data_IF_063730396648
#
_entry.id   IF_063730396648
#
_cell.length_a   1.000
_cell.length_b   1.000
_cell.length_c   1.000
_cell.angle_alpha   90.00
_cell.angle_beta   90.00
_cell.angle_gamma   90.00
#
_symmetry.space_group_name_H-M   'P 1'
#
loop_
_entity.id
_entity.type
_entity.pdbx_description
1 polymer ?
#
# COMPACT_ATOMS: atom_id res chain seq x y z
N UNK A 1 6.65 -4.09 1.28
CA UNK A 1 5.88 -3.60 2.36
C UNK A 1 6.56 -3.36 3.56
N UNK A 2 6.26 -1.71 3.74
CA UNK A 2 6.78 -1.15 4.58
C UNK A 2 6.53 -1.45 5.95
N UNK A 3 7.34 -1.37 6.82
CA UNK A 3 6.11 -1.66 8.22
C UNK A 3 5.59 -0.05 8.46
N UNK A 4 4.55 0.03 9.44
CA UNK A 4 3.79 1.51 9.39
C UNK A 4 4.33 2.27 9.57
N UNK A 5 5.62 2.04 10.75
CA UNK A 5 6.19 3.49 10.99
C UNK A 5 7.08 4.56 9.78
N UNK A 6 7.40 3.12 8.81
CA UNK A 6 8.24 3.33 7.95
C UNK A 6 7.10 3.97 6.67
N UNK A 7 6.10 3.83 6.83
CA UNK A 7 4.62 3.95 5.72
C UNK A 7 4.57 5.73 6.41
N UNK A 8 4.41 5.59 7.85
CA UNK A 8 4.06 6.72 7.88
C UNK A 8 5.00 8.08 7.58
N UNK A 9 6.47 7.24 7.63
CA UNK A 9 7.78 8.72 7.62
C UNK A 9 7.56 9.20 6.48
N UNK A 10 7.12 7.64 5.15
CA UNK A 10 7.21 8.33 3.97
C UNK A 10 5.90 9.14 3.48
N UNK A 11 5.01 8.81 4.03
CA UNK A 11 4.20 9.74 4.01
C UNK A 11 4.05 11.51 4.28
N UNK A 12 4.96 11.33 5.66
CA UNK A 12 5.17 12.98 6.31
C UNK A 12 6.72 13.38 5.46
N UNK A 13 7.29 12.58 5.06
CA UNK A 13 8.43 13.36 3.79
C UNK A 13 7.75 13.87 2.47
N UNK A 14 6.58 13.35 1.82
CA UNK A 14 5.78 13.36 0.85
C UNK A 14 4.83 14.51 1.00
N UNK A 15 4.56 15.00 1.94
CA UNK A 15 4.12 15.98 2.56
C UNK A 15 4.78 17.28 2.74
N UNK A 16 6.47 16.46 3.53
CA UNK A 16 7.03 18.14 3.87
C UNK A 16 7.79 19.00 2.65
N UNK A 17 7.71 18.04 1.92
CA UNK A 17 8.45 17.97 0.26
C UNK A 17 7.93 18.88 -0.49
N UNK A 18 6.43 18.82 -0.45
CA UNK A 18 5.08 19.49 -0.93
C UNK A 18 5.25 20.96 -0.09
N UNK A 19 4.99 21.28 0.57
CA UNK A 19 4.85 22.29 1.60
C UNK A 19 6.41 22.68 1.21
N UNK A 20 7.58 22.16 1.10
CA UNK A 20 8.76 23.08 1.02
C UNK A 20 9.38 23.62 -0.58
N UNK A 21 8.17 23.04 -1.45
CA UNK A 21 8.32 23.41 -2.77
C UNK A 21 7.10 24.53 -2.76
N UNK A 22 6.35 25.03 -1.82
CA UNK A 22 5.76 26.26 -1.73
C UNK A 22 4.38 26.07 -1.34
N UNK A 23 3.73 24.85 -1.50
CA UNK A 23 2.11 24.41 -1.29
C UNK A 23 2.23 25.34 0.01
N UNK A 24 0.55 25.79 0.34
CA UNK A 24 0.04 26.50 1.21
C UNK A 24 -0.10 25.00 2.48
N UNK A 25 -0.43 24.00 2.09
CA UNK A 25 -1.02 23.03 2.37
C UNK A 25 -0.34 21.72 1.99
N UNK A 26 -0.11 20.51 2.49
CA UNK A 26 -0.38 19.15 1.77
C UNK A 26 -0.51 17.86 2.23
N UNK A 27 -1.43 17.07 1.50
CA UNK A 27 -1.56 15.89 2.27
C UNK A 27 -1.17 14.16 1.28
N UNK A 28 -0.52 13.07 2.18
CA UNK A 28 -0.71 12.50 1.29
C UNK A 28 -0.78 10.91 2.26
N UNK A 29 -1.07 10.39 1.59
CA UNK A 29 -2.08 8.91 1.52
C UNK A 29 -1.09 7.99 1.12
N UNK A 30 -0.62 7.15 1.64
CA UNK A 30 0.50 5.30 1.50
C UNK A 30 -0.44 4.24 1.64
N UNK A 31 -1.06 3.67 0.61
CA UNK A 31 -1.57 2.64 0.42
C UNK A 31 -1.11 0.73 0.36
N UNK A 32 -1.35 -0.03 1.08
CA UNK A 32 -0.26 -1.12 0.80
C UNK A 32 -1.63 -2.12 0.82
N UNK A 33 -1.90 -2.98 -0.08
CA UNK A 33 -2.91 -4.38 0.36
C UNK A 33 -1.89 -5.51 -0.44
N UNK A 34 -2.52 -6.54 0.83
CA UNK A 34 -1.96 -8.21 0.06
C UNK A 34 -3.07 -8.63 0.38
N UNK A 35 -3.04 -9.56 -0.42
CA UNK A 35 -4.90 -10.43 -0.83
C UNK A 35 -4.43 -12.31 -1.43
N UNK A 36 -4.73 -13.09 -0.72
CA UNK A 36 -4.94 -14.10 -1.17
C UNK A 36 -5.91 -15.00 -2.13
N UNK A 37 -6.26 -15.20 -2.99
CA UNK A 37 -7.26 -16.11 -3.64
C UNK A 37 -7.22 -17.70 -3.61
N UNK A 38 -8.20 -18.17 -3.09
CA UNK A 38 -7.97 -19.83 -3.38
C UNK A 38 -9.08 -20.31 -3.79
N UNK A 39 -9.34 -21.09 -4.61
CA UNK A 39 -10.29 -21.49 -5.44
C UNK A 39 -10.46 -22.69 -5.26
N UNK A 40 -11.28 -23.31 -5.10
CA UNK A 40 -11.51 -24.84 -5.04
C UNK A 40 -13.46 -25.48 -5.62
N UNK A 41 -12.57 -26.49 -6.38
CA UNK A 41 -14.09 -26.18 -7.21
C UNK A 41 -14.06 -28.36 -7.13
N UNK A 42 -15.09 -29.02 -7.05
CA UNK A 42 -15.30 -30.32 -6.66
C UNK A 42 -14.99 -30.73 -5.66
N UNK A 43 -14.46 -30.44 -4.82
CA UNK A 43 -13.37 -30.88 -3.69
C UNK A 43 -12.06 -30.72 -4.23
N UNK A 44 -11.49 -30.34 -5.25
CA UNK A 44 -10.62 -30.21 -5.13
C UNK A 44 -9.66 -28.73 -5.62
N UNK A 45 -8.38 -28.47 -5.44
CA UNK A 45 -7.90 -27.20 -5.26
C UNK A 45 -7.54 -26.99 -6.75
N UNK A 46 -8.31 -25.84 -7.29
CA UNK A 46 -8.02 -25.22 -8.52
C UNK A 46 -7.10 -24.59 -8.75
N UNK A 47 -6.76 -23.51 -7.64
CA UNK A 47 -6.03 -22.39 -8.39
C UNK A 47 -5.66 -21.70 -6.81
N UNK A 48 -4.39 -20.76 -6.92
CA UNK A 48 -4.16 -20.16 -5.97
C UNK A 48 -3.52 -18.33 -6.21
N UNK A 49 -4.05 -17.86 -6.40
CA UNK A 49 -3.53 -16.77 -6.93
C UNK A 49 -3.14 -15.58 -5.11
N UNK A 50 -1.76 -15.21 -5.57
CA UNK A 50 -1.40 -13.27 -4.84
C UNK A 50 -1.22 -12.37 -5.44
N UNK A 51 -1.86 -11.68 -4.69
CA UNK A 51 -1.76 -9.95 -5.14
C UNK A 51 -1.38 -9.36 -3.92
N UNK A 52 0.00 -8.69 -4.26
CA UNK A 52 0.18 -7.36 -3.04
C UNK A 52 0.77 -5.80 -4.18
N UNK A 53 0.00 -5.02 -3.66
CA UNK A 53 0.63 -3.88 -4.32
C UNK A 53 0.55 -2.38 -2.82
N UNK A 54 1.47 -1.62 -3.76
CA UNK A 54 1.91 -0.72 -2.66
C UNK A 54 2.64 1.05 -3.48
N UNK A 55 1.38 1.94 -3.47
CA UNK A 55 1.24 3.03 -3.38
C UNK A 55 1.81 4.49 -2.21
#
# INVERSE_FOLDING_TARGET
>A
MLTEAQACDRAADIAARARAAGADAADAVFIADRSLLVSVRMAALEDVERSESEE
#
